data_IF_388711015667
#
_entry.id   IF_388711015667
#
_cell.length_a   1.000
_cell.length_b   1.000
_cell.length_c   1.000
_cell.angle_alpha   90.00
_cell.angle_beta   90.00
_cell.angle_gamma   90.00
#
_symmetry.space_group_name_H-M   'P 1'
#
loop_
_entity.id
_entity.type
_entity.pdbx_description
1 polymer ?
#
# COMPACT_ATOMS: atom_id res chain seq x y z
N UNK A 1 -37.91 4.39 62.72
CA UNK A 1 -38.41 3.33 61.72
C UNK A 1 -37.05 2.99 60.78
N UNK A 2 -36.81 1.92 60.84
CA UNK A 2 -35.85 1.56 61.01
C UNK A 2 -35.19 1.56 58.73
N UNK A 3 -34.39 2.81 58.53
CA UNK A 3 -33.52 2.88 56.95
C UNK A 3 -32.91 1.27 56.88
N UNK A 4 -33.36 0.29 56.09
CA UNK A 4 -32.89 -1.06 56.03
C UNK A 4 -31.51 -0.58 55.03
N UNK A 5 -30.69 -0.97 55.34
CA UNK A 5 -28.91 -1.22 55.04
C UNK A 5 -29.04 -2.02 54.22
N UNK A 6 -29.90 -2.19 52.64
CA UNK A 6 -29.96 -2.39 51.55
C UNK A 6 -29.17 -2.60 50.75
N UNK A 7 -28.10 -3.12 50.23
CA UNK A 7 -27.43 -3.47 49.19
C UNK A 7 -26.33 -2.75 48.34
N UNK A 8 -25.47 -2.14 49.26
CA UNK A 8 -24.28 -2.12 48.08
C UNK A 8 -23.47 -2.88 47.94
N UNK A 9 -23.36 -4.18 48.59
CA UNK A 9 -22.95 -5.50 48.24
C UNK A 9 -22.92 -6.31 47.02
N UNK A 10 -24.66 -6.10 47.27
CA UNK A 10 -25.51 -6.62 45.76
C UNK A 10 -25.48 -5.76 44.71
N UNK A 11 -25.41 -4.80 45.28
CA UNK A 11 -25.42 -3.68 43.72
C UNK A 11 -23.67 -3.74 43.39
N UNK A 12 -23.40 -3.77 43.87
CA UNK A 12 -21.38 -3.90 43.28
C UNK A 12 -21.34 -5.45 43.07
N UNK A 13 -22.00 -6.51 43.58
CA UNK A 13 -22.24 -8.22 42.96
C UNK A 13 -22.92 -8.06 41.43
N UNK A 14 -24.31 -7.38 41.32
CA UNK A 14 -24.91 -6.77 40.40
C UNK A 14 -23.95 -6.34 39.25
N UNK A 15 -23.28 -5.47 39.68
CA UNK A 15 -22.48 -4.75 38.38
C UNK A 15 -21.21 -5.90 37.61
N UNK A 16 -20.52 -6.38 38.78
CA UNK A 16 -19.52 -7.44 38.46
C UNK A 16 -19.94 -8.38 37.53
N UNK A 17 -21.17 -8.89 38.11
CA UNK A 17 -21.83 -9.99 37.63
C UNK A 17 -22.30 -9.54 35.90
N UNK A 18 -22.68 -8.23 36.00
CA UNK A 18 -23.29 -7.43 34.37
C UNK A 18 -21.53 -7.17 34.36
N UNK A 19 -21.03 -7.00 34.04
CA UNK A 19 -18.93 -6.61 33.89
C UNK A 19 -18.75 -8.11 33.19
N UNK A 20 -18.86 -8.97 34.29
CA UNK A 20 -18.54 -10.56 33.78
C UNK A 20 -19.33 -11.18 32.41
N UNK A 21 -20.23 -10.66 31.94
CA UNK A 21 -21.01 -11.40 31.16
C UNK A 21 -21.33 -11.22 29.74
N UNK A 22 -20.68 -9.24 29.93
CA UNK A 22 -20.67 -9.23 28.65
C UNK A 22 -19.04 -9.26 27.56
N UNK A 23 -19.85 -10.64 27.32
CA UNK A 23 -18.96 -11.23 26.09
C UNK A 23 -19.53 -10.45 24.80
N UNK A 24 -18.55 -9.96 24.73
CA UNK A 24 -18.78 -8.80 22.98
C UNK A 24 -18.93 -9.94 21.98
N UNK A 25 -19.77 -9.93 21.22
CA UNK A 25 -20.29 -10.97 20.14
C UNK A 25 -19.93 -10.32 19.17
N UNK A 26 -19.30 -10.76 18.75
CA UNK A 26 -18.69 -10.69 16.95
C UNK A 26 -19.36 -10.11 16.19
N UNK A 27 -19.10 -8.67 15.55
CA UNK A 27 -20.32 -8.07 14.68
C UNK A 27 -20.95 -9.46 13.52
N UNK A 28 -22.10 -9.72 13.79
CA UNK A 28 -22.87 -10.35 13.03
C UNK A 28 -22.91 -10.04 11.19
N UNK A 29 -22.73 -11.16 10.30
CA UNK A 29 -22.24 -10.53 9.00
C UNK A 29 -23.79 -9.82 8.24
N UNK A 30 -24.74 -9.93 8.93
CA UNK A 30 -26.08 -9.20 8.88
C UNK A 30 -25.73 -7.52 9.43
N UNK A 31 -24.64 -7.21 9.71
CA UNK A 31 -24.35 -5.94 10.00
C UNK A 31 -23.20 -4.96 9.25
N UNK A 32 -23.10 -6.07 8.21
CA UNK A 32 -21.68 -5.71 6.94
C UNK A 32 -23.06 -4.47 6.04
N UNK A 33 -22.34 -3.66 4.95
CA UNK A 33 -22.58 -3.13 4.29
C UNK A 33 -23.46 -4.29 2.97
N UNK A 34 -24.33 -3.76 2.30
CA UNK A 34 -25.44 -4.55 1.52
C UNK A 34 -24.49 -4.71 0.30
N UNK A 35 -24.18 -5.76 -0.15
CA UNK A 35 -22.95 -6.06 -1.47
C UNK A 35 -23.37 -7.15 -2.19
N UNK A 36 -24.83 -7.42 -1.90
CA UNK A 36 -25.35 -8.82 -2.75
C UNK A 36 -25.69 -8.75 -4.51
N UNK A 37 -25.88 -7.51 -4.60
CA UNK A 37 -26.26 -6.37 -5.83
C UNK A 37 -24.52 -6.21 -6.57
N UNK A 38 -23.70 -6.60 -5.69
CA UNK A 38 -22.29 -5.81 -6.41
C UNK A 38 -21.92 -6.98 -7.53
N UNK A 39 -20.40 -6.39 -7.86
CA UNK A 39 -19.29 -7.54 -8.92
C UNK A 39 -18.95 -8.55 -8.29
N UNK A 40 -18.94 -10.00 -8.26
CA UNK A 40 -18.34 -10.77 -7.93
C UNK A 40 -16.55 -11.25 -9.09
N UNK A 41 -15.67 -11.41 -8.30
CA UNK A 41 -14.29 -11.28 -8.76
C UNK A 41 -14.33 -12.99 -9.31
N UNK A 42 -13.48 -13.19 -10.66
CA UNK A 42 -12.76 -14.12 -10.79
C UNK A 42 -12.86 -15.43 -10.17
N UNK A 43 -13.39 -16.79 -9.74
CA UNK A 43 -12.86 -17.46 -8.92
C UNK A 43 -11.98 -18.27 -9.46
N UNK A 44 -10.48 -17.36 -9.33
CA UNK A 44 -9.22 -18.06 -9.96
C UNK A 44 -8.42 -17.33 -8.78
N UNK A 45 -7.32 -18.37 -8.48
CA UNK A 45 -5.93 -17.57 -7.71
C UNK A 45 -5.40 -16.56 -8.30
N UNK A 46 -5.06 -15.85 -7.42
CA UNK A 46 -4.07 -14.81 -7.53
C UNK A 46 -4.64 -13.37 -8.80
N UNK A 47 -6.09 -13.20 -8.78
CA UNK A 47 -6.39 -12.52 -9.28
C UNK A 47 -6.80 -10.95 -8.91
N UNK A 48 -7.51 -10.02 -9.35
CA UNK A 48 -7.81 -8.90 -9.64
C UNK A 48 -9.35 -8.22 -10.24
N UNK A 49 -9.92 -7.17 -10.03
CA UNK A 49 -10.70 -6.85 -10.20
C UNK A 49 -10.37 -5.61 -11.55
N UNK A 50 -11.61 -5.75 -12.83
CA UNK A 50 -10.75 -4.54 -13.16
C UNK A 50 -10.74 -3.00 -12.58
N UNK A 51 -10.52 -1.84 -13.86
CA UNK A 51 -10.32 -0.78 -12.40
C UNK A 51 -11.53 -0.18 -12.07
N UNK A 52 -11.48 0.31 -10.75
CA UNK A 52 -12.75 1.37 -10.66
C UNK A 52 -12.68 2.04 -10.68
N UNK A 53 -13.66 2.98 -11.13
CA UNK A 53 -13.15 4.75 -11.51
C UNK A 53 -13.61 4.86 -10.04
N UNK A 54 -13.19 6.09 -9.79
CA UNK A 54 -13.38 6.69 -8.45
C UNK A 54 -14.14 8.04 -8.34
N UNK A 55 -15.38 8.14 -8.65
CA UNK A 55 -16.21 9.73 -8.67
C UNK A 55 -16.79 10.05 -7.64
N UNK A 56 -16.23 10.77 -6.35
CA UNK A 56 -14.74 11.51 -6.83
C UNK A 56 -13.64 10.61 -6.29
N UNK A 57 -12.62 11.38 -6.95
CA UNK A 57 -11.32 10.76 -6.42
C UNK A 57 -11.41 10.55 -4.68
N UNK A 58 -10.82 10.32 -4.33
CA UNK A 58 -10.29 9.83 -3.47
C UNK A 58 -8.58 10.16 -2.44
N UNK A 59 -8.81 10.84 -1.35
CA UNK A 59 -7.23 11.14 -1.51
C UNK A 59 -7.02 10.16 -0.11
N UNK A 60 -5.99 9.26 -0.33
CA UNK A 60 -5.57 8.15 0.49
C UNK A 60 -4.42 8.21 0.64
N UNK A 61 -3.82 8.62 2.43
CA UNK A 61 -2.17 8.96 2.64
C UNK A 61 -1.87 10.18 1.86
N UNK A 62 -0.82 10.37 1.17
CA UNK A 62 -0.12 11.07 0.26
C UNK A 62 -0.52 11.64 -0.99
N UNK A 63 -1.44 10.65 -1.53
CA UNK A 63 -1.71 11.29 -2.79
C UNK A 63 -3.43 10.92 -2.85
N UNK A 64 -3.98 11.33 -4.06
CA UNK A 64 -5.11 11.37 -4.33
C UNK A 64 -5.56 10.15 -5.68
N UNK A 65 -6.16 9.61 -5.81
CA UNK A 65 -6.31 8.60 -6.70
C UNK A 65 -7.68 8.35 -7.22
N UNK A 66 -8.13 8.47 -8.82
CA UNK A 66 -8.69 8.47 -9.79
C UNK A 66 -9.40 6.55 -9.79
N UNK A 67 -8.69 5.69 -9.45
CA UNK A 67 -9.06 4.70 -9.76
C UNK A 67 -8.19 3.33 -8.26
N UNK A 68 -8.70 2.29 -8.22
CA UNK A 68 -8.74 1.40 -7.49
C UNK A 68 -8.72 0.11 -7.82
N UNK A 69 -8.25 -1.23 -7.38
CA UNK A 69 -8.13 -2.50 -7.98
C UNK A 69 -8.64 -3.49 -6.88
N UNK A 70 -9.03 -4.24 -6.87
CA UNK A 70 -9.40 -4.89 -5.62
C UNK A 70 -8.66 -6.63 -5.83
N UNK A 71 -7.92 -7.25 -4.91
CA UNK A 71 -7.00 -8.23 -5.09
C UNK A 71 -7.98 -9.40 -4.52
N UNK A 72 -7.56 -10.65 -4.82
CA UNK A 72 -8.54 -12.32 -4.42
C UNK A 72 -7.71 -11.73 -2.45
N UNK A 73 -6.30 -11.70 -2.62
CA UNK A 73 -5.35 -11.93 -1.40
C UNK A 73 -6.23 -10.83 -0.17
N UNK A 74 -7.07 -10.21 -0.40
CA UNK A 74 -7.82 -9.81 1.01
C UNK A 74 -7.26 -8.11 0.93
N UNK A 75 -6.87 -7.08 0.06
CA UNK A 75 -6.30 -5.91 0.00
C UNK A 75 -7.08 -4.89 -1.28
N UNK A 76 -6.64 -3.81 -1.43
CA UNK A 76 -7.13 -3.56 -2.71
C UNK A 76 -5.62 -2.23 -2.94
N UNK A 77 -5.65 -1.79 -4.28
CA UNK A 77 -4.13 -1.16 -4.48
C UNK A 77 -4.54 0.03 -5.49
N UNK A 78 -3.95 0.89 -5.45
CA UNK A 78 -4.57 2.38 -6.16
C UNK A 78 -3.36 2.67 -7.60
N UNK A 79 -2.37 1.95 -7.74
CA UNK A 79 -1.78 2.32 -9.06
C UNK A 79 -1.95 1.45 -10.27
N UNK A 80 -1.72 0.02 -9.44
CA UNK A 80 -1.67 -0.53 -10.88
C UNK A 80 -2.50 -1.80 -9.93
N UNK A 81 -3.41 -2.75 -10.93
CA UNK A 81 -3.71 -4.47 -10.47
C UNK A 81 -2.35 -5.18 -9.93
N UNK A 82 -2.22 -6.09 -8.46
CA UNK A 82 -1.69 -6.92 -8.16
C UNK A 82 -2.19 -8.22 -8.68
N UNK A 83 -1.86 -9.06 -9.18
CA UNK A 83 -2.28 -10.12 -9.68
C UNK A 83 -1.42 -11.22 -9.16
N UNK A 84 -0.24 -11.06 -8.15
CA UNK A 84 0.67 -12.36 -7.78
C UNK A 84 0.89 -12.26 -6.00
N UNK A 85 0.36 -13.25 -5.69
CA UNK A 85 0.92 -13.30 -4.26
C UNK A 85 2.24 -12.79 -4.03
N UNK A 86 3.22 -11.86 -2.84
CA UNK A 86 4.34 -11.68 -2.66
C UNK A 86 4.72 -11.88 -1.41
N UNK A 87 5.31 -13.36 -0.94
CA UNK A 87 5.27 -13.24 0.60
C UNK A 87 6.13 -12.97 1.25
N UNK A 88 7.58 -12.22 0.43
CA UNK A 88 8.70 -11.48 1.29
C UNK A 88 7.81 -10.42 1.16
N UNK A 89 7.16 -9.58 0.87
CA UNK A 89 6.46 -8.03 0.84
C UNK A 89 5.41 -7.64 1.82
N UNK A 90 5.98 -7.04 2.73
CA UNK A 90 4.73 -6.94 4.00
C UNK A 90 3.84 -5.60 3.85
N UNK A 91 3.47 -5.13 4.99
CA UNK A 91 2.58 -3.23 4.80
C UNK A 91 4.16 -2.77 5.20
N UNK A 92 4.85 -2.74 5.97
CA UNK A 92 5.97 -2.35 6.21
C UNK A 92 7.40 -2.18 5.85
N UNK A 93 6.87 -2.85 4.95
CA UNK A 93 8.31 -2.94 3.95
C UNK A 93 7.58 -1.98 2.39
N UNK A 94 8.84 -1.95 2.17
CA UNK A 94 8.06 -0.63 0.51
C UNK A 94 7.88 -1.84 -0.31
N UNK A 95 6.51 -1.47 -0.42
CA UNK A 95 5.75 -2.00 -1.61
C UNK A 95 6.07 -1.67 -2.87
N UNK A 96 6.01 -0.52 -2.97
CA UNK A 96 5.81 0.34 -4.08
C UNK A 96 4.15 0.80 -4.85
N UNK A 97 3.32 0.11 -3.88
CA UNK A 97 1.67 0.47 -4.22
C UNK A 97 1.15 1.37 -3.10
N UNK A 98 0.39 1.68 -3.32
CA UNK A 98 -0.80 1.98 -1.82
C UNK A 98 -1.77 1.18 -1.88
N UNK A 99 -1.40 0.55 -0.99
CA UNK A 99 -1.87 -0.61 -0.17
C UNK A 99 -3.38 -0.11 0.66
N UNK A 100 -4.54 -0.95 0.45
CA UNK A 100 -5.48 -0.97 2.06
C UNK A 100 -5.73 -2.55 1.79
N UNK A 101 -5.38 -3.13 3.48
CA UNK A 101 -5.71 -4.58 3.42
C UNK A 101 -6.44 -4.54 4.78
N UNK A 102 -7.81 -5.09 4.71
CA UNK A 102 -8.63 -5.61 5.48
C UNK A 102 -7.80 -6.51 6.04
N UNK A 103 -7.37 -7.52 5.40
CA UNK A 103 -6.61 -9.03 5.82
C UNK A 103 -5.68 -9.34 4.09
N UNK A 104 -4.75 -9.09 4.49
CA UNK A 104 -3.68 -9.49 3.58
C UNK A 104 -3.04 -10.80 3.88
N UNK A 105 -3.06 -11.75 2.90
CA UNK A 105 -3.07 -13.27 2.59
C UNK A 105 -3.17 -13.96 1.60
N UNK A 106 -2.36 -14.95 1.43
CA UNK A 106 -2.55 -16.17 0.23
C UNK A 106 -3.78 -16.27 0.21
N UNK A 107 -4.86 -16.15 -0.55
CA UNK A 107 -5.93 -16.64 -0.25
C UNK A 107 -6.37 -17.54 -1.59
N UNK A 108 -7.05 -18.76 -1.45
CA UNK A 108 -7.85 -19.14 -2.76
C UNK A 108 -8.83 -19.12 -3.19
N UNK A 109 -9.19 -18.35 -3.74
CA UNK A 109 -10.51 -17.75 -4.32
C UNK A 109 -11.05 -18.46 -4.90
N UNK A 110 -10.37 -19.71 -5.80
CA UNK A 110 -11.23 -20.59 -6.61
C UNK A 110 -11.78 -21.70 -5.76
N UNK A 111 -11.99 -21.66 -5.17
CA UNK A 111 -12.47 -22.54 -3.93
C UNK A 111 -14.45 -21.91 -3.67
N UNK A 112 -15.29 -22.73 -4.05
CA UNK A 112 -16.12 -22.73 -4.77
C UNK A 112 -17.57 -22.35 -3.40
N UNK A 113 -17.18 -22.64 -2.37
CA UNK A 113 -17.81 -21.51 -1.17
C UNK A 113 -17.13 -20.44 -0.55
N UNK A 114 -16.42 -19.84 -0.74
CA UNK A 114 -15.93 -18.58 -1.09
C UNK A 114 -16.64 -17.96 -2.21
N UNK A 115 -16.10 -16.41 -1.72
CA UNK A 115 -16.66 -15.35 -3.04
C UNK A 115 -16.12 -14.27 -2.56
N UNK A 116 -15.57 -13.44 -3.46
CA UNK A 116 -15.03 -11.76 -3.36
C UNK A 116 -15.86 -11.15 -4.23
N UNK A 117 -16.85 -10.22 -3.72
CA UNK A 117 -17.44 -9.29 -4.17
C UNK A 117 -17.55 -7.59 -3.80
N UNK A 118 -17.55 -6.93 -4.69
CA UNK A 118 -17.44 -5.29 -4.16
C UNK A 118 -18.44 -4.50 -5.08
N UNK A 119 -19.06 -3.77 -4.57
CA UNK A 119 -19.72 -2.84 -4.87
C UNK A 119 -19.46 -1.46 -4.74
N UNK A 120 -18.83 -0.51 -6.03
CA UNK A 120 -18.93 0.93 -5.93
C UNK A 120 -20.43 1.85 -5.68
N UNK A 121 -20.84 2.67 -4.89
CA UNK A 121 -22.14 2.85 -4.90
C UNK A 121 -22.38 4.51 -4.15
N UNK A 122 -23.52 5.07 -4.39
CA UNK A 122 -23.71 6.64 -4.04
C UNK A 122 -25.14 6.02 -3.58
N UNK A 123 -25.56 5.59 -3.33
CA UNK A 123 -27.21 5.31 -2.94
C UNK A 123 -27.18 5.71 -1.32
N UNK A 124 -27.96 6.54 -0.81
CA UNK A 124 -28.03 6.96 0.33
C UNK A 124 -28.47 6.53 1.65
N UNK A 125 -28.87 5.07 1.49
CA UNK A 125 -28.87 4.10 2.71
C UNK A 125 -27.48 3.59 2.57
N UNK A 126 -26.93 3.39 1.84
CA UNK A 126 -25.27 2.81 2.37
C UNK A 126 -24.33 4.25 2.73
N UNK A 127 -24.62 5.19 1.91
CA UNK A 127 -23.88 6.69 2.34
C UNK A 127 -24.36 7.03 4.12
N UNK A 128 -25.68 6.73 3.97
CA UNK A 128 -26.21 7.05 5.92
C UNK A 128 -25.90 6.21 6.13
N UNK A 129 -25.85 5.03 6.58
CA UNK A 129 -25.34 4.40 7.24
C UNK A 129 -23.48 4.05 7.40
N UNK A 130 -22.63 4.28 6.44
CA UNK A 130 -21.26 5.22 6.64
C UNK A 130 -21.18 5.90 7.63
N UNK A 131 -21.80 6.97 7.03
CA UNK A 131 -21.59 8.24 7.94
C UNK A 131 -22.12 7.63 9.64
N UNK A 132 -23.33 7.21 9.72
CA UNK A 132 -23.39 7.05 11.12
C UNK A 132 -22.32 5.95 11.71
N UNK A 133 -22.11 5.39 11.35
CA UNK A 133 -20.47 4.51 11.94
C UNK A 133 -19.67 5.63 12.08
N UNK A 134 -19.15 6.54 10.89
CA UNK A 134 -18.19 7.08 10.91
C UNK A 134 -17.92 8.13 12.17
N UNK A 135 -19.37 8.92 12.40
CA UNK A 135 -19.61 9.65 13.32
C UNK A 135 -19.86 9.04 14.94
N UNK A 136 -19.74 7.79 14.96
CA UNK A 136 -19.66 7.27 16.09
C UNK A 136 -18.05 6.50 16.80
N UNK A 137 -17.24 6.78 15.71
CA UNK A 137 -15.75 6.33 15.91
C UNK A 137 -15.49 8.39 15.85
N UNK A 138 -15.78 8.88 15.14
CA UNK A 138 -15.07 10.31 14.96
C UNK A 138 -16.00 11.58 15.26
N UNK A 139 -16.34 11.53 16.66
CA UNK A 139 -17.53 12.42 17.03
C UNK A 139 -16.76 14.18 16.74
N UNK A 140 -16.28 14.38 16.16
CA UNK A 140 -15.48 15.78 15.48
C UNK A 140 -15.82 15.94 14.12
N UNK A 141 -16.09 15.05 13.54
CA UNK A 141 -16.78 15.05 12.02
C UNK A 141 -17.86 15.09 11.51
N UNK A 142 -17.96 16.01 12.33
CA UNK A 142 -19.56 16.35 12.12
C UNK A 142 -20.43 16.82 10.77
N UNK A 143 -19.24 17.28 10.00
CA UNK A 143 -19.65 17.93 8.82
C UNK A 143 -19.06 17.14 7.65
N UNK A 144 -18.85 15.72 7.86
CA UNK A 144 -18.54 14.94 6.91
C UNK A 144 -19.55 14.54 6.11
N UNK A 145 -19.71 14.63 4.95
CA UNK A 145 -20.53 14.38 4.11
C UNK A 145 -20.42 13.12 3.04
N UNK A 146 -20.84 11.73 3.52
CA UNK A 146 -20.37 11.13 2.08
C UNK A 146 -21.13 11.00 0.58
N UNK A 147 -20.38 10.80 -0.39
CA UNK A 147 -20.52 10.87 -1.64
C UNK A 147 -20.29 9.82 -2.71
N UNK A 148 -19.61 9.39 -2.28
CA UNK A 148 -19.41 7.98 -2.98
C UNK A 148 -19.05 6.77 -1.77
N UNK A 149 -18.61 5.44 -1.29
CA UNK A 149 -18.79 4.38 -0.54
C UNK A 149 -18.43 3.36 -1.93
N UNK A 150 -16.96 2.23 -1.40
CA UNK A 150 -16.94 1.15 -2.29
C UNK A 150 -16.60 0.22 -1.19
N UNK A 151 -17.42 -1.16 -1.29
CA UNK A 151 -17.51 -1.61 -0.31
C UNK A 151 -17.03 -3.31 -1.03
N UNK A 152 -16.03 -3.78 -0.03
CA UNK A 152 -15.60 -5.21 -0.92
C UNK A 152 -15.58 -6.35 0.28
N UNK A 153 -16.24 -7.41 -0.19
CA UNK A 153 -16.41 -8.15 0.93
C UNK A 153 -15.53 -9.81 0.66
N UNK A 154 -15.26 -10.25 1.42
CA UNK A 154 -14.36 -11.84 1.30
C UNK A 154 -14.85 -12.76 2.19
N UNK A 155 -16.14 -13.28 1.58
CA UNK A 155 -17.16 -14.21 2.22
C UNK A 155 -16.47 -15.52 1.93
N UNK A 156 -16.29 -16.14 3.00
CA UNK A 156 -15.93 -17.82 3.57
C UNK A 156 -14.37 -17.92 2.57
N UNK A 157 -13.69 -16.97 2.82
CA UNK A 157 -12.60 -17.09 2.21
C UNK A 157 -11.99 -18.15 2.35
N UNK A 158 -11.24 -18.84 2.04
CA UNK A 158 -9.97 -19.80 2.53
C UNK A 158 -8.44 -19.45 1.98
N UNK A 159 -7.86 -19.99 2.87
CA UNK A 159 -6.13 -19.76 2.86
C UNK A 159 -5.67 -20.93 1.36
N UNK A 160 -4.61 -20.68 1.08
CA UNK A 160 -4.17 -21.21 0.05
C UNK A 160 -3.37 -22.63 0.55
N UNK A 161 -4.23 -24.22 -0.22
CA UNK A 161 -3.84 -25.00 0.60
C UNK A 161 -4.37 -25.66 1.96
N UNK A 162 -5.65 -25.14 1.98
CA UNK A 162 -6.44 -25.15 3.38
C UNK A 162 -6.85 -26.63 3.36
N UNK A 163 -5.93 -27.17 4.43
CA UNK A 163 -6.39 -28.26 5.31
C UNK A 163 -7.40 -28.74 5.63
N UNK A 164 -7.72 -27.82 6.67
CA UNK A 164 -8.59 -28.06 7.80
C UNK A 164 -10.05 -27.20 7.74
N UNK A 165 -10.36 -27.05 6.57
CA UNK A 165 -11.65 -25.84 6.07
C UNK A 165 -12.11 -25.06 6.54
N UNK A 166 -10.88 -23.92 7.47
CA UNK A 166 -10.58 -22.96 7.90
C UNK A 166 -11.13 -21.52 6.97
N UNK A 167 -12.35 -20.68 7.55
CA UNK A 167 -13.26 -19.54 6.44
C UNK A 167 -12.41 -18.43 7.39
N UNK A 168 -12.33 -17.43 6.49
CA UNK A 168 -12.15 -16.14 6.73
C UNK A 168 -13.81 -15.02 6.24
N UNK A 169 -14.34 -14.50 6.64
CA UNK A 169 -15.33 -13.60 6.57
C UNK A 169 -14.76 -12.25 6.94
N UNK A 170 -14.90 -11.18 6.12
CA UNK A 170 -14.39 -9.67 6.36
C UNK A 170 -15.11 -9.07 5.26
N UNK A 171 -15.16 -7.70 5.38
CA UNK A 171 -15.46 -6.67 4.92
C UNK A 171 -15.13 -5.38 4.74
N UNK A 172 -14.69 -4.75 4.01
CA UNK A 172 -13.67 -3.06 4.02
C UNK A 172 -14.54 -2.10 3.08
N UNK A 173 -15.26 -1.06 3.84
CA UNK A 173 -15.72 -0.15 2.93
C UNK A 173 -15.08 1.39 3.22
N UNK A 174 -14.78 1.78 1.77
CA UNK A 174 -13.85 2.81 1.73
C UNK A 174 -14.89 3.93 1.58
N UNK A 175 -15.07 5.19 2.25
CA UNK A 175 -16.24 6.35 2.35
C UNK A 175 -15.63 7.71 1.83
N UNK A 176 -16.28 8.55 0.85
CA UNK A 176 -15.10 9.51 0.54
C UNK A 176 -15.90 10.30 0.42
N UNK A 177 -15.74 11.99 0.07
CA UNK A 177 -17.06 13.06 0.12
C UNK A 177 -16.35 14.19 -0.71
N UNK A 178 -14.70 13.28 -1.48
CA UNK A 178 -13.70 13.96 -2.20
C UNK A 178 -12.65 14.75 -1.28
N UNK A 179 -13.27 15.24 -0.56
CA UNK A 179 -12.28 15.99 0.72
C UNK A 179 -11.48 15.00 1.50
N UNK A 180 -12.19 13.94 2.34
CA UNK A 180 -11.92 13.23 3.40
C UNK A 180 -11.80 11.89 3.09
N UNK A 181 -11.45 10.96 3.42
CA UNK A 181 -11.88 9.74 3.42
C UNK A 181 -11.41 8.77 4.25
N UNK A 182 -12.51 7.71 4.85
CA UNK A 182 -12.19 6.74 5.85
C UNK A 182 -12.07 5.26 5.32
N UNK A 183 -11.93 4.32 5.95
CA UNK A 183 -11.56 3.30 5.93
C UNK A 183 -12.77 2.85 6.79
N UNK A 184 -13.56 1.69 7.13
CA UNK A 184 -14.56 1.22 7.80
C UNK A 184 -14.02 -0.63 7.97
N UNK A 185 -13.23 -1.14 8.19
CA UNK A 185 -12.87 -2.82 8.73
C UNK A 185 -13.90 -3.58 9.54
N UNK A 186 -14.37 -4.87 8.88
CA UNK A 186 -15.83 -5.23 9.63
C UNK A 186 -15.26 -6.97 9.50
N UNK A 187 -15.19 -7.47 10.30
CA UNK A 187 -14.25 -9.00 10.75
C UNK A 187 -15.46 -9.95 11.58
N UNK A 188 -16.43 -10.33 10.63
CA UNK A 188 -17.58 -11.00 11.15
C UNK A 188 -16.93 -12.92 11.35
N UNK A 189 -15.75 -12.98 10.86
CA UNK A 189 -14.80 -14.48 11.11
C UNK A 189 -13.55 -14.60 10.85
N UNK A 190 -12.51 -14.84 11.61
CA UNK A 190 -11.45 -15.27 11.60
C UNK A 190 -10.84 -16.25 11.75
N UNK A 191 -10.99 -17.61 11.33
CA UNK A 191 -10.44 -19.56 11.61
C UNK A 191 -8.76 -19.03 11.36
N UNK A 192 -8.72 -18.52 9.72
CA UNK A 192 -6.93 -18.29 9.76
C UNK A 192 -6.13 -17.25 9.83
N UNK A 193 -4.90 -17.35 10.24
CA UNK A 193 -4.32 -15.82 10.46
C UNK A 193 -3.17 -16.13 9.26
N UNK A 194 -2.44 -17.51 8.62
CA UNK A 194 -1.57 -17.71 7.78
C UNK A 194 -2.03 -18.18 6.65
N UNK A 195 -0.88 -18.13 5.63
CA UNK A 195 -1.25 -19.12 4.78
C UNK A 195 -0.04 -19.44 3.73
N UNK A 196 0.13 -20.82 3.10
CA UNK A 196 1.54 -21.26 2.95
C UNK A 196 2.07 -20.40 2.16
N UNK A 197 3.25 -20.60 2.20
CA UNK A 197 4.69 -18.87 1.89
C UNK A 197 5.54 -20.21 1.39
N UNK A 198 5.71 -20.78 0.17
CA UNK A 198 6.32 -21.55 -0.84
C UNK A 198 8.05 -20.99 -0.53
N UNK A 199 8.55 -19.89 -0.44
CA UNK A 199 9.44 -19.23 0.00
C UNK A 199 10.54 -19.84 1.25
N UNK A 200 10.13 -20.74 1.90
CA UNK A 200 10.61 -21.25 2.99
C UNK A 200 11.14 -22.46 3.23
N UNK A 201 12.39 -23.47 2.78
CA UNK A 201 13.05 -24.50 3.06
C UNK A 201 12.43 -25.23 4.65
N UNK A 202 11.05 -25.61 4.86
CA UNK A 202 10.84 -25.86 6.19
C UNK A 202 10.27 -25.00 7.73
N UNK A 203 10.24 -24.05 7.47
CA UNK A 203 9.53 -23.10 8.28
C UNK A 203 8.41 -22.01 8.28
N UNK A 204 7.17 -22.01 8.41
CA UNK A 204 6.54 -20.96 8.67
C UNK A 204 5.89 -20.51 7.96
N UNK A 205 4.40 -20.47 7.97
CA UNK A 205 3.42 -19.62 6.72
C UNK A 205 3.33 -18.73 7.16
N UNK A 206 3.16 -17.21 5.86
CA UNK A 206 2.99 -16.26 6.67
C UNK A 206 1.90 -15.80 7.37
N UNK A 207 2.43 -14.95 8.40
CA UNK A 207 0.83 -14.48 9.14
C UNK A 207 0.86 -13.40 7.81
N UNK A 208 -0.91 -13.13 8.28
CA UNK A 208 -1.76 -12.33 7.58
C UNK A 208 -1.12 -10.79 8.01
N UNK A 209 -1.73 -9.78 7.12
CA UNK A 209 -1.42 -8.58 7.55
C UNK A 209 -3.12 -7.49 7.19
N UNK A 210 -3.15 -7.04 8.14
CA UNK A 210 -3.99 -5.99 7.78
C UNK A 210 -3.84 -4.44 8.31
N UNK A 211 -4.08 -3.31 7.72
CA UNK A 211 -3.57 -1.77 7.63
C UNK A 211 -3.72 -0.97 6.56
N UNK A 212 -2.71 -0.18 5.81
CA UNK A 212 -2.32 0.88 5.43
C UNK A 212 -1.11 1.01 5.13
N UNK A 213 -0.68 1.48 3.73
CA UNK A 213 0.97 2.01 2.96
C UNK A 213 0.29 2.64 1.89
N UNK A 214 1.07 3.89 1.87
CA UNK A 214 1.22 4.54 0.30
C UNK A 214 2.33 3.80 -0.22
N UNK A 215 3.05 2.42 0.06
CA UNK A 215 4.22 2.31 -0.92
C UNK A 215 5.34 2.24 -0.27
N UNK A 216 5.39 2.76 1.32
CA UNK A 216 6.78 3.49 1.24
C UNK A 216 7.08 2.90 3.17
N UNK A 217 7.69 2.88 3.50
CA UNK A 217 7.80 2.26 4.61
C UNK A 217 7.49 2.95 5.93
N UNK A 218 7.50 4.70 5.67
CA UNK A 218 7.76 5.55 6.33
C UNK A 218 6.39 6.22 6.35
N UNK A 219 5.13 5.83 5.48
CA UNK A 219 3.83 6.18 5.38
C UNK A 219 2.85 4.44 5.70
N UNK A 220 3.23 4.04 6.78
CA UNK A 220 2.38 3.23 7.17
C UNK A 220 1.99 2.78 8.14
N UNK A 221 0.66 2.15 8.74
CA UNK A 221 -0.15 2.08 9.80
C UNK A 221 -0.65 0.30 9.69
N UNK A 222 -0.75 0.12 10.87
CA UNK A 222 -0.84 -1.21 10.81
C UNK A 222 -2.01 -1.56 11.79
N UNK A 223 -2.57 -2.54 11.94
CA UNK A 223 -3.53 -2.56 13.12
C UNK A 223 -2.88 -4.06 14.08
N UNK A 224 -3.53 -4.10 15.28
CA UNK A 224 -3.39 -4.51 16.21
C UNK A 224 -3.14 -6.11 15.74
N UNK A 225 -2.37 -6.56 16.31
CA UNK A 225 -1.65 -7.98 16.14
C UNK A 225 -1.96 -8.31 14.67
N UNK A 226 -1.44 -7.46 13.31
CA UNK A 226 -0.83 -7.41 12.14
C UNK A 226 0.23 -8.28 12.09
N UNK A 227 0.71 -9.40 10.96
CA UNK A 227 1.62 -9.85 11.20
C UNK A 227 2.09 -10.89 12.10
N UNK A 228 0.94 -11.30 12.94
CA UNK A 228 1.19 -11.97 14.09
C UNK A 228 -0.26 -13.04 14.92
N UNK A 229 0.11 -14.09 15.32
CA UNK A 229 -0.81 -14.63 16.44
C UNK A 229 -2.04 -13.92 16.80
N UNK A 230 -1.89 -12.56 17.28
CA UNK A 230 -2.83 -12.00 17.66
C UNK A 230 -4.00 -11.25 16.82
N UNK A 231 -3.89 -11.62 15.46
CA UNK A 231 -4.47 -11.26 14.26
C UNK A 231 -6.25 -11.84 14.45
N UNK A 232 -6.21 -13.10 14.92
CA UNK A 232 -7.68 -13.72 15.50
C UNK A 232 -8.60 -12.77 16.68
N UNK A 233 -7.74 -11.63 16.98
CA UNK A 233 -8.17 -10.81 18.01
C UNK A 233 -9.52 -9.41 17.19
N UNK A 234 -9.11 -9.64 15.49
CA UNK A 234 -9.87 -8.40 14.98
C UNK A 234 -11.18 -8.10 15.27
N UNK A 235 -12.11 -9.54 15.67
CA UNK A 235 -12.91 -10.09 15.44
C UNK A 235 -14.00 -9.61 16.32
N UNK A 236 -13.04 -9.27 17.80
CA UNK A 236 -13.39 -9.33 19.27
C UNK A 236 -13.08 -7.53 19.80
N UNK A 237 -11.83 -7.29 19.13
CA UNK A 237 -11.09 -5.87 19.47
C UNK A 237 -12.10 -4.88 18.74
N UNK A 238 -11.88 -3.88 18.81
CA UNK A 238 -12.56 -2.67 18.14
C UNK A 238 -11.74 -1.46 18.10
N UNK A 239 -11.60 -0.06 17.70
CA UNK A 239 -11.57 1.14 18.29
C UNK A 239 -12.65 1.88 18.08
N UNK A 240 -13.47 2.00 17.97
CA UNK A 240 -14.73 2.23 18.75
C UNK A 240 -15.84 1.79 19.37
N UNK A 241 -15.35 0.49 19.94
CA UNK A 241 -16.46 -0.43 21.04
C UNK A 241 -17.11 -1.20 20.23
N UNK A 242 -17.11 -1.31 19.14
CA UNK A 242 -18.24 -2.45 18.57
C UNK A 242 -17.05 -3.65 17.69
N UNK A 243 -17.53 -5.20 18.54
CA UNK A 243 -16.83 -5.88 18.14
C UNK A 243 -16.70 -6.13 16.86
N UNK A 244 -15.28 -6.35 15.97
CA UNK A 244 -14.91 -6.41 14.82
C UNK A 244 -14.60 -5.19 14.14
N UNK A 245 -15.20 -4.28 14.16
CA UNK A 245 -15.27 -3.02 13.49
C UNK A 245 -14.31 -2.03 14.07
N UNK A 246 -13.88 -0.93 12.16
CA UNK A 246 -12.01 -0.50 12.97
C UNK A 246 -12.34 0.57 11.69
N UNK A 247 -12.52 2.08 12.50
CA UNK A 247 -12.33 2.76 11.55
C UNK A 247 -11.43 3.64 11.56
N UNK A 248 -10.83 4.00 10.58
CA UNK A 248 -9.50 5.25 10.31
C UNK A 248 -10.05 5.75 9.24
N UNK A 249 -9.62 7.33 9.25
CA UNK A 249 -9.59 8.26 8.58
C UNK A 249 -8.18 8.20 7.97
N UNK A 250 -8.41 7.86 6.62
CA UNK A 250 -6.98 7.66 5.38
C UNK A 250 -6.43 8.68 4.72
N UNK A 251 -7.22 9.66 4.10
CA UNK A 251 -7.11 10.56 4.16
C UNK A 251 -7.95 11.82 3.87
N UNK A 252 -7.03 13.03 4.21
CA UNK A 252 -7.66 14.50 3.75
C UNK A 252 -6.86 15.07 2.44
N UNK A 253 -7.41 15.49 1.52
CA UNK A 253 -6.85 16.30 0.45
C UNK A 253 -6.52 17.20 0.56
N UNK A 254 -6.96 18.39 1.56
CA UNK A 254 -5.91 19.41 2.15
C UNK A 254 -5.04 19.65 3.09
N UNK A 255 -4.15 18.20 2.87
CA UNK A 255 -3.13 17.97 3.68
C UNK A 255 -1.83 16.61 3.09
N UNK A 256 -2.07 16.91 1.52
CA UNK A 256 -1.82 16.18 0.52
C UNK A 256 0.06 16.40 0.33
N UNK A 257 0.32 14.99 0.82
CA UNK A 257 1.88 15.19 0.82
C UNK A 257 2.19 14.60 2.14
N UNK A 258 1.50 14.91 3.21
CA UNK A 258 1.95 14.85 4.79
C UNK A 258 0.78 14.09 5.51
N UNK A 259 -0.17 13.46 5.23
CA UNK A 259 -1.15 13.20 6.06
C UNK A 259 -1.03 12.14 6.74
N UNK A 260 -1.24 11.21 7.97
CA UNK A 260 -1.12 10.33 8.46
C UNK A 260 -2.61 9.64 9.18
N UNK A 261 -2.55 8.41 8.68
CA UNK A 261 -3.77 7.62 9.07
C UNK A 261 -3.93 7.87 10.45
N UNK A 262 -5.15 8.39 10.88
CA UNK A 262 -5.83 8.47 11.85
C UNK A 262 -6.74 7.53 12.34
N UNK A 263 -6.56 6.89 13.87
CA UNK A 263 -7.77 5.88 14.23
C UNK A 263 -9.05 6.18 14.88
N UNK A 264 -10.15 5.46 15.18
CA UNK A 264 -10.89 6.53 15.79
C UNK A 264 -10.49 5.80 16.99
N UNK A 265 -10.97 6.83 18.29
CA UNK A 265 -10.29 7.26 19.46
C UNK A 265 -9.10 7.10 19.96
N UNK A 266 -7.97 7.81 18.77
CA UNK A 266 -6.55 7.59 19.16
C UNK A 266 -6.30 9.06 19.85
N UNK A 267 -5.48 9.39 20.93
CA UNK A 267 -5.18 10.36 21.56
C UNK A 267 -4.57 11.33 20.84
N UNK A 268 -3.95 10.88 19.44
CA UNK A 268 -3.52 11.83 18.27
C UNK A 268 -4.64 12.89 18.03
N UNK A 269 -4.02 14.31 18.05
CA UNK A 269 -4.80 15.78 18.11
C UNK A 269 -5.13 15.30 16.36
N UNK A 270 -6.41 15.22 16.63
CA UNK A 270 -7.65 15.94 15.08
C UNK A 270 -6.96 16.98 14.91
N UNK A 271 -6.90 17.88 15.52
CA UNK A 271 -6.23 19.06 15.68
C UNK A 271 -4.82 19.15 15.18
N UNK A 272 -4.02 18.48 15.50
CA UNK A 272 -2.55 18.71 14.94
C UNK A 272 -2.62 18.27 13.59
N UNK A 273 -3.31 17.16 13.09
CA UNK A 273 -3.95 17.09 11.76
C UNK A 273 -4.06 18.25 10.27
N UNK A 274 -5.47 18.92 11.22
CA UNK A 274 -5.54 19.59 10.49
C UNK A 274 -4.96 21.18 10.88
N UNK A 275 -3.85 21.23 11.29
CA UNK A 275 -3.58 22.72 11.93
C UNK A 275 -2.96 23.04 10.49
N UNK A 276 -3.35 24.58 10.34
CA UNK A 276 -2.97 25.22 9.40
C UNK A 276 -1.60 25.12 9.02
N UNK A 277 -0.58 24.63 7.60
CA UNK A 277 0.69 24.69 7.32
C UNK A 277 1.12 26.40 7.85
N UNK A 278 1.61 26.91 8.34
CA UNK A 278 2.27 28.01 8.61
C UNK A 278 3.39 28.09 7.40
N UNK A 279 2.98 29.16 6.09
CA UNK A 279 4.14 29.51 5.51
C UNK A 279 5.57 29.46 6.11
N UNK A 280 6.11 28.52 5.70
CA UNK A 280 8.05 28.97 6.33
C UNK A 280 8.24 29.90 6.41
N UNK A 281 8.63 30.83 7.32
CA UNK A 281 8.99 32.03 7.27
C UNK A 281 10.32 32.04 6.58
N UNK A 282 10.44 32.77 5.97
CA UNK A 282 11.54 32.93 4.93
C UNK A 282 13.08 33.52 5.88
N UNK A 283 13.78 32.90 6.67
CA UNK A 283 15.41 33.18 6.90
C UNK A 283 15.96 32.89 5.75
N UNK A 284 15.93 34.08 5.08
CA UNK A 284 16.84 34.26 3.98
C UNK A 284 18.67 33.90 4.34
N UNK A 285 18.97 32.57 4.30
CA UNK A 285 20.51 32.68 3.93
C UNK A 285 20.92 31.93 3.43
N UNK A 286 21.04 32.24 2.04
CA UNK A 286 22.29 31.22 1.04
C UNK A 286 22.68 32.38 0.04
N UNK A 287 23.84 32.59 -0.67
CA UNK A 287 23.98 33.60 -1.41
C UNK A 287 23.79 33.25 -2.79
N UNK A 288 23.13 34.03 -3.65
CA UNK A 288 22.19 33.94 -4.81
C UNK A 288 23.99 33.56 -6.04
N UNK A 289 24.40 32.60 -6.07
CA UNK A 289 24.52 32.27 -7.38
C UNK A 289 23.41 31.89 -8.28
N UNK A 290 23.19 32.77 -9.73
CA UNK A 290 22.19 32.90 -10.84
C UNK A 290 23.88 32.01 -11.52
N UNK A 291 23.38 30.35 -12.10
CA UNK A 291 23.59 29.93 -13.20
C UNK A 291 22.20 30.19 -13.51
N UNK A 292 21.78 30.44 -14.85
CA UNK A 292 20.28 30.65 -15.75
C UNK A 292 21.13 29.84 -16.93
N UNK A 293 20.06 28.56 -16.78
CA UNK A 293 19.79 27.90 -17.33
C UNK A 293 18.25 27.71 -18.14
N UNK A 294 18.29 28.48 -19.25
CA UNK A 294 17.05 28.61 -20.43
C UNK A 294 16.89 27.47 -20.76
N UNK A 295 15.75 27.21 -20.28
CA UNK A 295 14.73 26.38 -21.59
C UNK A 295 14.47 26.89 -22.30
N UNK A 296 14.36 26.85 -23.58
CA UNK A 296 13.68 27.20 -25.24
C UNK A 296 12.57 26.24 -24.77
N UNK A 297 11.15 26.87 -24.58
CA UNK A 297 10.15 26.01 -25.16
C UNK A 297 9.76 25.59 -26.18
N UNK A 298 10.09 24.78 -26.52
CA UNK A 298 9.64 24.10 -27.88
C UNK A 298 8.00 23.47 -27.62
N UNK A 299 7.50 24.92 -28.15
CA UNK A 299 5.79 24.40 -28.42
C UNK A 299 5.85 23.42 -29.79
N UNK A 300 5.66 22.25 -29.98
CA UNK A 300 4.86 21.97 -31.10
C UNK A 300 3.17 21.78 -30.87
N UNK A 301 2.76 22.01 -32.40
CA UNK A 301 1.00 22.20 -32.35
C UNK A 301 0.45 20.93 -32.38
N UNK A 302 -0.51 20.57 -31.91
CA UNK A 302 -1.62 19.29 -31.99
C UNK A 302 -1.66 19.03 -33.30
N UNK A 303 -1.93 18.31 -34.02
CA UNK A 303 -2.43 17.59 -35.34
C UNK A 303 -2.12 16.01 -35.43
N UNK A 304 -3.43 15.74 -34.80
CA UNK A 304 -4.38 14.60 -35.67
C UNK A 304 -3.89 13.12 -35.88
N UNK A 305 -3.88 12.39 -35.19
CA UNK A 305 -4.45 10.50 -35.52
C UNK A 305 -3.87 10.57 -37.07
N UNK A 306 -2.82 8.62 -35.77
CA UNK A 306 -3.38 7.38 -36.43
C UNK A 306 -2.71 6.74 -35.15
N UNK A 307 -3.29 5.58 -34.64
CA UNK A 307 -2.40 4.74 -34.20
C UNK A 307 -0.92 4.23 -34.93
N UNK A 308 -0.33 3.89 -33.87
CA UNK A 308 1.06 3.09 -34.33
C UNK A 308 0.98 1.75 -34.61
N UNK A 309 1.02 1.13 -35.97
CA UNK A 309 0.92 0.10 -36.54
C UNK A 309 1.33 -1.01 -35.40
N UNK A 310 0.79 -2.54 -35.31
CA UNK A 310 1.04 -3.26 -34.70
C UNK A 310 2.46 -3.85 -34.55
N UNK A 311 3.26 -3.28 -36.11
CA UNK A 311 4.76 -3.66 -36.11
C UNK A 311 5.20 -2.78 -35.03
N UNK A 312 5.27 -1.37 -34.93
CA UNK A 312 6.63 0.02 -33.89
C UNK A 312 6.24 -0.89 -32.39
N UNK A 313 5.06 -1.81 -31.92
CA UNK A 313 5.23 -2.41 -30.39
C UNK A 313 5.83 -3.66 -30.43
N UNK A 314 6.39 -3.59 -31.44
CA UNK A 314 6.98 -5.31 -31.33
C UNK A 314 8.31 -4.76 -30.95
N UNK A 315 9.04 -3.96 -30.95
CA UNK A 315 10.31 -3.38 -30.15
C UNK A 315 10.41 -3.39 -28.95
N UNK A 316 8.91 -3.21 -27.93
CA UNK A 316 8.71 -3.20 -26.42
C UNK A 316 9.35 -4.78 -26.13
N UNK A 317 9.77 -4.48 -24.80
CA UNK A 317 9.96 -5.69 -23.80
C UNK A 317 8.90 -6.85 -23.79
N UNK A 318 9.44 -7.86 -23.42
CA UNK A 318 7.34 -8.85 -23.45
C UNK A 318 7.38 -8.64 -21.80
N UNK A 319 8.05 -7.72 -21.60
CA UNK A 319 7.48 -7.56 -19.82
C UNK A 319 7.32 -5.39 -20.00
N UNK A 320 6.62 -5.04 -21.09
CA UNK A 320 6.61 -3.82 -21.07
C UNK A 320 5.32 -3.79 -21.80
N UNK A 321 4.39 -2.44 -21.23
CA UNK A 321 3.25 -2.18 -22.18
C UNK A 321 4.16 -0.64 -23.41
N UNK A 322 3.20 -1.01 -24.20
CA UNK A 322 3.68 0.19 -25.05
C UNK A 322 2.11 1.02 -25.35
N UNK A 323 2.65 2.42 -24.69
CA UNK A 323 1.83 3.64 -24.88
C UNK A 323 1.78 4.60 -26.00
N UNK A 324 0.88 4.85 -26.72
CA UNK A 324 0.77 5.58 -27.56
C UNK A 324 0.94 7.28 -26.88
N UNK A 325 1.87 8.45 -28.00
CA UNK A 325 2.17 9.33 -27.22
C UNK A 325 1.95 10.28 -28.60
N UNK A 326 1.06 9.92 -29.39
CA UNK A 326 0.25 11.26 -30.09
C UNK A 326 1.45 11.65 -31.76
N UNK A 327 2.58 11.23 -30.92
CA UNK A 327 3.86 11.51 -32.24
C UNK A 327 4.83 10.49 -32.44
N UNK A 328 4.19 9.24 -31.68
CA UNK A 328 4.65 7.98 -31.50
C UNK A 328 4.42 7.15 -31.01
N UNK A 329 5.28 5.69 -30.06
CA UNK A 329 4.99 5.28 -28.73
C UNK A 329 6.20 5.06 -27.98
N UNK A 330 5.62 5.25 -26.66
CA UNK A 330 6.73 4.10 -25.86
C UNK A 330 6.49 3.35 -24.65
N UNK A 331 7.73 2.67 -24.90
CA UNK A 331 7.37 1.52 -24.01
C UNK A 331 7.64 1.87 -22.54
N UNK A 332 7.25 1.14 -21.36
CA UNK A 332 7.18 1.25 -20.42
C UNK A 332 7.02 -0.43 -19.59
N UNK A 333 8.20 -0.64 -18.67
CA UNK A 333 8.34 -1.68 -18.01
C UNK A 333 6.60 -2.03 -17.02
N UNK A 334 6.11 -2.99 -17.16
CA UNK A 334 5.05 -3.65 -16.38
C UNK A 334 6.45 -4.27 -15.44
N UNK A 335 4.95 -3.62 -13.96
CA UNK A 335 6.16 -4.20 -12.74
C UNK A 335 6.08 -5.56 -12.49
N UNK A 336 6.75 -6.86 -12.20
CA UNK A 336 7.89 -6.17 -11.51
C UNK A 336 9.09 -5.49 -11.82
N UNK A 337 8.77 -5.13 -13.61
CA UNK A 337 9.94 -5.07 -13.92
C UNK A 337 10.66 -3.54 -13.98
N UNK A 338 11.83 -3.68 -13.98
CA UNK A 338 12.19 -2.05 -14.00
C UNK A 338 13.14 -2.06 -15.74
N UNK A 339 13.76 -1.05 -16.15
CA UNK A 339 14.51 -0.63 -17.07
C UNK A 339 13.75 0.65 -18.24
N UNK A 340 13.88 0.47 -19.71
CA UNK A 340 13.95 1.47 -20.40
C UNK A 340 12.42 1.29 -21.23
N UNK A 341 12.17 0.33 -20.65
CA UNK A 341 10.71 -0.33 -21.78
C UNK A 341 11.47 -1.10 -22.98
N UNK A 342 11.80 -0.92 -23.66
CA UNK A 342 12.72 -1.61 -24.69
C UNK A 342 13.83 -2.93 -23.91
N UNK A 343 14.13 -2.64 -22.70
CA UNK A 343 14.34 -3.63 -21.62
C UNK A 343 13.51 -3.65 -20.50
N UNK A 344 13.79 -5.00 -20.03
CA UNK A 344 13.05 -4.92 -18.47
C UNK A 344 13.50 -6.21 -17.95
N UNK A 345 13.96 -5.55 -16.95
CA UNK A 345 14.40 -6.68 -15.78
C UNK A 345 13.99 -6.79 -14.65
N UNK A 346 13.83 -7.77 -13.84
CA UNK A 346 12.83 -7.75 -12.85
C UNK A 346 13.34 -7.01 -11.53
N UNK A 347 12.32 -6.38 -10.92
CA UNK A 347 13.11 -5.89 -9.94
C UNK A 347 13.13 -6.59 -8.60
N UNK A 348 14.00 -7.38 -8.61
CA UNK A 348 14.63 -8.03 -7.50
C UNK A 348 16.49 -7.64 -6.83
N UNK A 349 16.63 -8.23 -5.77
CA UNK A 349 17.91 -7.51 -5.40
C UNK A 349 19.50 -8.26 -6.05
N UNK A 350 19.92 -7.80 -7.25
CA UNK A 350 20.97 -8.30 -8.26
C UNK A 350 22.26 -8.45 -7.52
N UNK A 351 22.95 -8.93 -8.03
CA UNK A 351 24.80 -9.25 -8.23
C UNK A 351 24.82 -8.23 -9.35
N UNK A 352 25.68 -7.19 -8.60
CA UNK A 352 26.52 -6.45 -9.91
C UNK A 352 28.19 -6.69 -9.90
N UNK A 353 28.26 -7.98 -11.18
CA UNK A 353 30.09 -8.12 -10.97
C UNK A 353 30.54 -7.39 -12.05
N UNK A 354 31.59 -7.06 -11.88
CA UNK A 354 32.87 -6.24 -13.22
C UNK A 354 34.16 -6.67 -12.92
N UNK A 355 35.10 -5.84 -14.30
CA UNK A 355 36.24 -6.10 -13.64
C UNK A 355 36.77 -4.52 -14.26
N UNK A 356 37.48 -4.39 -13.17
CA UNK A 356 38.40 -2.47 -13.12
C UNK A 356 39.85 -2.66 -13.86
N UNK A 357 40.42 -2.25 -14.80
CA UNK A 357 41.25 -2.51 -15.05
C UNK A 357 42.02 -1.12 -15.84
N UNK A 358 43.56 -0.79 -15.03
CA UNK A 358 43.57 0.89 -15.55
C UNK A 358 45.01 1.04 -14.56
N UNK A 359 45.43 2.66 -14.85
CA UNK A 359 46.98 2.74 -14.00
C UNK A 359 46.82 4.20 -13.50
N UNK A 360 47.16 3.71 -12.25
CA UNK A 360 46.88 5.39 -11.44
C UNK A 360 48.56 5.29 -11.25
N UNK A 361 48.74 6.52 -11.38
CA UNK A 361 50.40 6.74 -10.44
C UNK A 361 50.97 6.43 -11.10
N UNK A 362 51.34 5.28 -12.21
CA UNK A 362 52.76 4.28 -12.57
C UNK A 362 51.94 3.23 -12.32
N UNK A 363 51.12 2.39 -11.30
CA UNK A 363 50.68 1.63 -10.81
C UNK A 363 49.27 0.99 -11.78
N UNK A 364 49.70 -0.24 -11.95
CA UNK A 364 48.42 -1.27 -12.57
C UNK A 364 47.32 -1.64 -11.60
N UNK A 365 46.27 -1.27 -11.77
CA UNK A 365 45.23 -1.96 -11.14
C UNK A 365 44.25 -2.77 -12.69
N UNK A 366 44.20 -3.72 -11.60
CA UNK A 366 43.64 -5.43 -12.41
C UNK A 366 42.54 -5.62 -10.98
N UNK A 367 41.21 -5.61 -10.51
CA UNK A 367 40.73 -5.40 -9.63
C UNK A 367 39.30 -6.07 -9.87
N UNK A 368 38.96 -6.82 -8.98
CA UNK A 368 37.00 -7.12 -9.54
C UNK A 368 36.57 -6.29 -8.92
N UNK A 369 35.32 -6.12 -8.98
CA UNK A 369 34.29 -5.42 -8.34
C UNK A 369 32.78 -6.32 -7.89
N UNK A 370 32.29 -6.29 -6.92
CA UNK A 370 31.72 -7.62 -6.96
C UNK A 370 30.45 -6.40 -5.78
N UNK A 371 29.10 -6.08 -6.42
CA UNK A 371 28.15 -5.72 -5.72
C UNK A 371 27.15 -5.95 -5.41
N UNK A 372 25.90 -5.55 -4.47
CA UNK A 372 25.18 -6.29 -4.26
C UNK A 372 23.93 -4.68 -4.03
N UNK A 373 22.65 -4.99 -4.87
CA UNK A 373 21.67 -3.99 -5.24
C UNK A 373 20.39 -4.58 -4.16
N UNK A 374 19.47 -3.46 -3.35
CA UNK A 374 18.61 -3.92 -2.87
C UNK A 374 17.91 -2.86 -3.74
N UNK A 375 17.20 -3.19 -4.64
CA UNK A 375 16.02 -2.28 -5.40
C UNK A 375 15.12 -1.45 -4.02
N UNK A 376 14.31 -2.07 -3.56
CA UNK A 376 13.51 -1.92 -2.49
C UNK A 376 14.20 -0.35 -1.78
N UNK A 377 15.06 -0.31 -1.32
CA UNK A 377 15.45 1.24 -0.85
C UNK A 377 16.91 1.80 -1.41
N UNK A 378 17.20 0.88 -2.66
CA UNK A 378 18.35 1.61 -3.37
C UNK A 378 19.66 1.45 -2.83
N UNK A 379 19.63 1.04 -2.10
CA UNK A 379 20.94 0.71 -1.16
C UNK A 379 22.31 -0.16 -2.09
N UNK A 380 23.58 0.05 -1.90
CA UNK A 380 24.21 -1.01 -2.58
C UNK A 380 25.81 -0.82 -2.00
N UNK A 381 26.04 -2.58 -1.96
CA UNK A 381 26.98 -2.67 -1.38
C UNK A 381 28.20 -2.96 -2.15
N UNK A 382 29.17 -2.58 -2.60
CA UNK A 382 30.45 -2.68 -3.65
C UNK A 382 31.36 -2.60 -2.54
N UNK A 383 32.19 -4.05 -2.95
CA UNK A 383 33.77 -4.61 -2.77
C UNK A 383 34.27 -4.87 -3.50
N UNK A 384 35.64 -4.41 -3.88
CA UNK A 384 36.97 -4.72 -4.67
C UNK A 384 37.74 -5.89 -4.00
N UNK A 385 38.39 -6.70 -5.08
CA UNK A 385 39.69 -7.60 -4.88
C UNK A 385 40.62 -7.42 -5.61
N UNK A 386 41.32 -7.65 -5.21
CA UNK A 386 42.43 -7.78 -5.21
C UNK A 386 43.09 -6.57 -6.10
N UNK A 387 43.18 -6.04 -5.08
CA UNK A 387 43.20 -3.93 -4.64
C UNK A 387 45.30 -4.08 -4.80
N UNK A 388 45.81 -3.09 -5.47
CA UNK A 388 47.16 -2.98 -5.17
C UNK A 388 47.60 -1.69 -4.26
N UNK A 389 48.68 -2.26 -3.35
CA UNK A 389 49.17 -1.62 -2.34
C UNK A 389 48.64 0.13 -2.10
N UNK A 390 48.19 0.97 -2.72
CA UNK A 390 47.61 2.35 -2.93
C UNK A 390 46.68 2.08 -2.29
N UNK A 391 45.79 1.22 -1.56
CA UNK A 391 44.37 1.39 -1.02
C UNK A 391 43.81 2.35 -0.51
N UNK A 392 44.73 2.98 0.56
CA UNK A 392 44.59 4.05 0.92
C UNK A 392 44.36 5.37 0.23
N UNK A 393 44.91 5.04 -1.39
CA UNK A 393 44.75 6.87 -2.10
C UNK A 393 43.61 6.43 -2.82
N UNK A 394 42.71 4.93 -2.91
CA UNK A 394 41.82 4.09 -3.65
C UNK A 394 40.38 5.11 -2.85
N UNK A 395 40.40 5.29 -2.10
CA UNK A 395 39.59 5.74 -1.35
C UNK A 395 38.64 7.21 -1.49
N UNK A 396 39.81 8.10 -2.46
CA UNK A 396 39.23 9.23 -3.20
C UNK A 396 38.28 8.95 -4.43
N UNK A 397 38.22 7.74 -4.84
CA UNK A 397 37.84 7.19 -5.95
C UNK A 397 36.35 6.57 -5.78
N UNK A 398 35.87 6.74 -4.48
CA UNK A 398 34.68 6.35 -4.39
C UNK A 398 33.28 6.97 -5.46
N UNK A 399 33.56 8.02 -6.31
CA UNK A 399 32.28 8.31 -7.17
C UNK A 399 32.13 7.78 -8.36
N UNK A 400 33.29 7.16 -8.61
CA UNK A 400 33.56 6.40 -9.48
C UNK A 400 32.80 4.28 -9.03
N UNK A 401 32.33 4.58 -7.86
CA UNK A 401 31.45 3.62 -7.67
C UNK A 401 29.96 4.18 -7.84
N UNK A 402 30.09 5.75 -7.65
CA UNK A 402 28.59 5.88 -7.32
C UNK A 402 27.73 5.71 -8.89
N UNK A 403 28.34 5.74 -9.66
CA UNK A 403 27.19 5.59 -10.81
C UNK A 403 26.44 3.93 -10.85
N UNK A 404 27.13 3.12 -9.96
CA UNK A 404 25.53 1.83 -10.15
C UNK A 404 24.42 2.65 -8.49
N UNK A 405 25.12 3.39 -8.14
CA UNK A 405 23.86 4.44 -7.09
C UNK A 405 23.34 5.26 -8.29
N UNK A 406 23.30 5.80 -8.79
CA UNK A 406 22.82 6.50 -9.72
C UNK A 406 21.72 5.35 -10.71
N UNK A 407 21.97 3.98 -11.15
CA UNK A 407 21.95 3.56 -11.56
C UNK A 407 20.41 2.66 -11.32
N UNK A 408 20.88 2.44 -9.73
CA UNK A 408 19.43 1.48 -8.71
C UNK A 408 19.63 2.22 -7.87
N UNK A 409 19.57 3.92 -7.84
CA UNK A 409 18.79 4.84 -6.76
C UNK A 409 17.22 4.56 -6.21
N UNK A 410 17.01 5.03 -5.37
CA UNK A 410 15.72 4.87 -4.85
C UNK A 410 14.55 5.12 -5.55
N UNK A 411 13.56 4.69 -6.53
CA UNK A 411 12.30 5.22 -6.95
C UNK A 411 11.62 5.54 -6.18
N UNK A 412 11.50 7.39 -6.06
CA UNK A 412 10.34 7.73 -5.41
C UNK A 412 9.36 7.46 -6.12
N UNK A 413 8.11 7.33 -5.82
CA UNK A 413 7.16 6.88 -7.30
C UNK A 413 5.80 7.93 -6.67
N UNK A 414 5.64 8.90 -5.78
CA UNK A 414 4.80 9.93 -5.26
C UNK A 414 4.83 11.08 -5.81
N UNK A 415 5.88 11.70 -6.52
CA UNK A 415 5.60 13.31 -7.04
C UNK A 415 7.03 13.19 -8.30
N UNK A 416 6.29 13.37 -9.43
CA UNK A 416 6.51 13.05 -10.48
C UNK A 416 7.85 11.98 -10.63
N UNK A 417 7.32 10.69 -11.73
CA UNK A 417 8.49 9.55 -12.04
C UNK A 417 9.96 10.03 -12.14
N UNK A 418 10.67 10.24 -10.89
CA UNK A 418 12.23 10.24 -11.29
C UNK A 418 12.73 9.06 -11.28
N UNK A 419 13.02 8.37 -12.29
CA UNK A 419 13.64 7.33 -13.11
C UNK A 419 14.77 7.27 -12.31
N UNK A 420 15.54 6.08 -12.12
CA UNK A 420 16.65 6.00 -11.91
C UNK A 420 17.37 5.52 -13.17
N UNK A 421 18.51 5.78 -13.23
CA UNK A 421 19.24 5.67 -14.45
C UNK A 421 19.18 4.12 -14.96
N UNK A 422 18.93 3.07 -13.76
CA UNK A 422 18.20 1.81 -15.24
C UNK A 422 17.03 2.09 -15.66
N UNK A 423 15.99 3.05 -15.13
CA UNK A 423 15.05 3.09 -15.88
C UNK A 423 15.41 4.05 -17.19
N UNK A 424 16.11 4.49 -17.20
CA UNK A 424 16.71 5.71 -18.48
C UNK A 424 17.22 4.53 -19.48
N UNK A 425 18.20 3.92 -18.60
CA UNK A 425 19.05 3.14 -20.05
C UNK A 425 19.03 2.12 -20.45
N UNK A 426 18.39 1.00 -19.36
CA UNK A 426 17.88 -0.23 -19.95
C UNK A 426 19.42 -1.62 -19.75
#
# INVERSE_FOLDING_TARGET
MYLSYTNRKTIFCLLIVFCFNYQSETIDESNFFIYNDGIELPREDDTHSEQIILSPEIPFITTIYESVYINTNGFLSFLLPIAYFFPQITLTSYTGYAIIAPFWADIDASIKDGSITYKYSKEEDLLRKAKDLIQEGFSQSQTFQPKSVLICTWKNVHPLLDKDNKKNTFQVAIVSDGVQTFSIFMYAKIEFISAYSPTKLGREDRYAEAGFTDGTPQQTMVLPGSGGETMVNLVKESNIGKPGVWIHLIGDRRQYGRFRVISAGSDDNYEQAFAPVQPPYSSNIFPQERHNFYYEQVTSPLTSTTPPDAVECQTCARNSQCENQGNGYCCRCIFPYLGSGLRCERAENYPVVGKINGEINGHKLDSELQGYVYIEDGRIHNSLYNMPLIHSHLQQLIPLFNTINWLFGAIHRFSDPIENGFALTG
#
